data_IF_782365134937
#
_entry.id   IF_782365134937
#
_cell.length_a   1.000
_cell.length_b   1.000
_cell.length_c   1.000
_cell.angle_alpha   90.00
_cell.angle_beta   90.00
_cell.angle_gamma   90.00
#
_symmetry.space_group_name_H-M   'P 1'
#
loop_
_entity.id
_entity.type
_entity.pdbx_description
1 polymer ?
#
# COMPACT_ATOMS: atom_id res chain seq x y z
N UNK A 1 6.35 -10.26 36.84
CA UNK A 1 5.82 -8.69 36.45
C UNK A 1 7.21 -8.13 35.54
N UNK A 2 7.44 -8.38 34.38
CA UNK A 2 8.40 -7.38 33.52
C UNK A 2 8.76 -6.56 33.76
N UNK A 3 9.92 -6.09 34.71
CA UNK A 3 10.64 -4.66 34.53
C UNK A 3 11.95 -4.30 34.18
N UNK A 4 11.78 -3.03 33.44
CA UNK A 4 12.53 -2.96 32.50
C UNK A 4 13.77 -2.35 33.29
N UNK A 5 14.80 -2.74 33.26
CA UNK A 5 16.41 -2.00 33.35
C UNK A 5 16.51 -0.71 32.68
N UNK A 6 16.92 0.28 33.64
CA UNK A 6 17.43 1.78 32.79
C UNK A 6 18.71 1.40 32.92
N UNK A 7 19.46 2.17 31.82
CA UNK A 7 20.88 2.17 31.97
C UNK A 7 20.99 3.61 32.14
N UNK A 8 22.35 3.99 32.63
CA UNK A 8 23.03 5.30 33.13
C UNK A 8 22.60 6.67 32.11
N UNK A 9 22.90 5.80 30.55
CA UNK A 9 22.73 7.04 29.85
C UNK A 9 21.10 7.30 29.69
N UNK A 10 20.10 6.44 30.09
CA UNK A 10 18.86 6.70 30.26
C UNK A 10 18.06 6.16 29.04
N UNK A 11 19.05 5.26 28.40
CA UNK A 11 18.13 4.09 27.59
C UNK A 11 17.79 2.80 28.79
N UNK A 12 17.36 1.71 27.99
CA UNK A 12 16.96 0.46 28.42
C UNK A 12 17.45 -0.74 28.28
N UNK A 13 18.36 -1.33 29.11
CA UNK A 13 18.61 -2.54 28.75
C UNK A 13 18.11 -3.39 27.92
N UNK A 14 18.47 -4.00 27.15
CA UNK A 14 17.30 -5.05 26.03
C UNK A 14 18.13 -6.30 25.81
N UNK A 15 19.13 -6.33 25.88
CA UNK A 15 20.24 -7.70 25.44
C UNK A 15 19.79 -8.55 26.71
N UNK A 16 20.12 -9.73 26.22
CA UNK A 16 19.63 -10.66 27.31
C UNK A 16 17.98 -11.47 27.24
N UNK A 17 17.37 -9.87 26.77
CA UNK A 17 15.38 -10.45 27.05
C UNK A 17 15.57 -11.56 26.03
N UNK A 18 14.44 -12.25 26.01
CA UNK A 18 13.71 -13.42 25.75
C UNK A 18 12.42 -12.59 24.75
N UNK A 19 12.18 -12.87 23.65
CA UNK A 19 11.10 -12.01 22.94
C UNK A 19 9.80 -11.72 23.46
N UNK A 20 9.29 -12.53 24.57
CA UNK A 20 7.91 -11.44 25.09
C UNK A 20 8.76 -10.31 25.76
N UNK A 21 9.68 -10.43 27.15
CA UNK A 21 10.03 -9.49 27.47
C UNK A 21 10.45 -8.45 26.91
N UNK A 22 11.77 -8.50 25.47
CA UNK A 22 11.86 -7.79 24.33
C UNK A 22 10.13 -6.83 23.47
N UNK A 23 9.35 -7.44 23.51
CA UNK A 23 8.63 -7.11 22.46
C UNK A 23 7.27 -6.34 23.82
N UNK A 24 7.94 -6.69 25.10
CA UNK A 24 7.04 -6.02 26.31
C UNK A 24 7.72 -4.38 26.52
N UNK A 25 9.14 -4.75 26.24
CA UNK A 25 10.03 -3.24 26.63
C UNK A 25 9.57 -2.60 25.88
N UNK A 26 9.88 -3.13 24.37
CA UNK A 26 9.56 -2.08 23.21
C UNK A 26 8.40 -1.53 22.95
N UNK A 27 7.15 -2.16 23.59
CA UNK A 27 5.44 -1.50 23.66
C UNK A 27 5.71 -0.18 24.98
N UNK A 28 6.68 -0.56 26.02
CA UNK A 28 6.80 0.38 26.98
C UNK A 28 7.45 1.58 25.80
N UNK A 29 8.85 1.61 25.31
CA UNK A 29 9.38 2.57 24.83
C UNK A 29 8.34 3.44 23.69
N UNK A 30 7.52 2.29 22.61
CA UNK A 30 6.72 2.79 21.84
C UNK A 30 5.51 4.13 22.50
N UNK A 31 5.35 4.09 23.67
CA UNK A 31 4.13 4.34 24.01
C UNK A 31 5.17 5.74 24.91
N UNK A 32 6.37 5.43 25.73
CA UNK A 32 7.01 7.15 26.41
C UNK A 32 7.60 8.01 24.68
N UNK A 33 7.86 7.26 23.50
CA UNK A 33 8.02 8.24 22.49
C UNK A 33 6.92 8.74 22.03
N UNK A 34 5.76 7.65 21.78
CA UNK A 34 4.35 8.56 21.37
C UNK A 34 3.60 10.04 22.63
N UNK A 35 4.22 9.72 23.75
CA UNK A 35 3.59 11.13 25.11
C UNK A 35 4.93 12.51 24.60
N UNK A 36 6.62 11.37 24.28
CA UNK A 36 7.09 12.71 24.31
C UNK A 36 6.96 13.20 23.08
N UNK A 37 6.17 12.80 21.87
CA UNK A 37 6.10 13.55 20.72
C UNK A 37 4.76 14.17 20.69
N UNK A 38 3.62 14.00 21.77
CA UNK A 38 2.70 14.78 21.73
C UNK A 38 3.17 15.91 22.10
N UNK A 39 3.87 15.93 22.73
CA UNK A 39 4.23 17.22 24.06
C UNK A 39 5.95 18.15 23.23
N UNK A 40 6.45 17.71 22.03
CA UNK A 40 7.23 18.01 21.45
C UNK A 40 6.63 19.69 21.28
N UNK A 41 7.95 20.67 21.39
CA UNK A 41 7.97 22.26 20.91
C UNK A 41 8.48 22.45 19.97
N UNK A 42 8.38 23.58 19.18
CA UNK A 42 8.83 24.26 18.20
C UNK A 42 8.55 23.35 17.22
N UNK A 43 7.46 22.68 16.32
CA UNK A 43 7.57 21.97 15.45
C UNK A 43 6.86 22.31 14.19
N UNK A 44 7.04 21.95 13.17
CA UNK A 44 6.53 22.74 12.02
C UNK A 44 5.32 21.67 11.57
N UNK A 45 4.13 22.34 11.64
CA UNK A 45 3.23 22.06 11.44
C UNK A 45 2.49 22.30 10.08
N UNK A 46 1.55 21.63 9.38
CA UNK A 46 0.61 21.79 8.33
C UNK A 46 0.36 22.88 8.23
N UNK A 47 -0.55 23.83 9.12
CA UNK A 47 -0.97 25.35 9.32
C UNK A 47 0.18 25.69 9.07
N UNK A 48 1.08 25.92 9.97
CA UNK A 48 2.53 26.90 9.90
C UNK A 48 3.37 27.12 8.86
N UNK A 49 3.23 25.73 7.79
CA UNK A 49 3.93 25.69 6.61
C UNK A 49 2.82 26.63 5.54
N UNK A 50 1.87 26.02 5.69
CA UNK A 50 0.94 26.75 4.77
C UNK A 50 0.56 28.34 4.86
N UNK A 51 0.22 28.74 5.82
CA UNK A 51 0.21 30.49 6.78
C UNK A 51 1.28 30.66 7.65
N UNK A 52 2.34 30.81 7.37
CA UNK A 52 3.16 31.54 7.99
C UNK A 52 2.68 32.58 8.66
N UNK A 53 2.79 33.04 10.29
CA UNK A 53 2.55 33.94 11.04
C UNK A 53 3.92 34.48 11.62
N UNK A 54 4.37 35.77 11.76
CA UNK A 54 5.88 36.30 12.38
C UNK A 54 5.99 35.16 13.80
N UNK A 55 4.55 35.37 14.90
CA UNK A 55 4.57 34.35 15.43
C UNK A 55 5.15 33.07 15.70
N UNK A 56 4.42 32.37 14.69
CA UNK A 56 4.57 31.26 13.69
C UNK A 56 6.20 30.72 13.92
N UNK A 57 6.52 31.78 12.95
CA UNK A 57 8.17 31.40 12.82
C UNK A 57 9.02 31.63 13.74
N UNK A 58 8.73 32.79 14.99
CA UNK A 58 9.76 32.65 16.04
C UNK A 58 9.13 31.60 16.55
N UNK A 59 8.37 30.91 16.84
CA UNK A 59 8.30 29.56 17.91
C UNK A 59 8.58 28.43 16.89
N UNK A 60 9.18 28.58 15.62
CA UNK A 60 9.89 27.34 15.17
C UNK A 60 11.35 27.07 15.63
N UNK A 61 11.85 28.29 16.27
CA UNK A 61 13.27 28.30 16.78
C UNK A 61 14.42 29.03 15.73
N UNK A 62 15.30 28.28 16.25
CA UNK A 62 16.76 28.04 15.24
C UNK A 62 16.94 27.29 14.49
N UNK A 63 17.89 27.67 13.52
CA UNK A 63 18.28 26.27 12.35
C UNK A 63 19.36 25.66 12.89
N UNK A 64 20.19 24.92 11.93
CA UNK A 64 21.52 24.96 12.67
C UNK A 64 22.52 25.86 12.38
N UNK A 65 23.53 26.25 12.96
CA UNK A 65 24.43 27.68 13.40
C UNK A 65 23.28 28.72 14.23
N UNK A 66 22.45 28.87 14.43
CA UNK A 66 21.72 29.59 15.60
C UNK A 66 20.90 31.11 14.40
N UNK A 67 21.10 30.55 13.47
CA UNK A 67 19.96 31.89 12.57
C UNK A 67 17.85 31.30 12.83
N UNK A 68 17.34 31.87 12.73
CA UNK A 68 16.16 32.08 12.59
C UNK A 68 15.21 31.06 11.53
N UNK A 69 14.37 31.22 11.36
CA UNK A 69 13.60 30.11 10.29
C UNK A 69 13.02 31.25 9.87
N UNK A 70 13.05 31.72 8.28
CA UNK A 70 12.16 32.89 7.78
C UNK A 70 11.34 31.61 6.48
N UNK A 71 10.42 32.98 6.16
CA UNK A 71 9.53 32.49 5.55
C UNK A 71 10.14 31.89 3.63
N UNK A 72 11.38 32.18 3.23
CA UNK A 72 11.29 31.20 2.31
C UNK A 72 12.25 29.77 2.62
N UNK A 73 12.33 29.57 4.04
CA UNK A 73 12.86 28.41 4.26
C UNK A 73 11.50 27.61 3.92
N UNK A 74 10.55 27.71 4.62
CA UNK A 74 9.22 27.54 4.70
C UNK A 74 8.70 26.90 2.66
N UNK A 75 8.78 28.02 1.76
CA UNK A 75 9.15 27.88 0.49
C UNK A 75 9.82 26.66 -0.23
N UNK A 76 11.14 26.58 0.29
CA UNK A 76 11.77 25.52 0.27
C UNK A 76 11.58 24.13 0.92
N UNK A 77 10.98 23.98 1.78
CA UNK A 77 10.24 23.00 2.98
C UNK A 77 8.76 22.60 1.90
N UNK A 78 7.97 23.71 1.53
CA UNK A 78 7.07 23.06 0.53
C UNK A 78 7.25 22.85 -0.37
N UNK A 79 8.23 23.28 -1.59
CA UNK A 79 8.91 22.57 -2.47
C UNK A 79 9.69 21.56 -2.47
N UNK A 80 9.91 21.29 -1.25
CA UNK A 80 10.61 19.65 -1.18
C UNK A 80 9.38 18.87 -0.85
N UNK A 81 8.16 19.11 0.03
CA UNK A 81 6.99 18.02 -0.22
C UNK A 81 6.09 18.21 -1.50
N UNK A 82 6.24 18.56 -2.26
CA UNK A 82 5.59 18.90 -3.39
C UNK A 82 6.71 17.71 -4.17
N UNK A 83 7.87 17.98 -4.44
CA UNK A 83 8.56 16.97 -5.19
C UNK A 83 8.51 15.20 -4.55
N UNK A 84 8.30 15.37 -3.00
CA UNK A 84 8.53 13.99 -2.35
C UNK A 84 6.71 13.35 -2.56
N UNK A 85 5.72 14.49 -3.44
CA UNK A 85 4.86 13.81 -3.43
C UNK A 85 4.63 13.35 -4.60
N UNK A 86 5.23 13.88 -5.52
CA UNK A 86 5.47 13.82 -7.17
C UNK A 86 6.20 11.50 -7.48
N UNK A 87 6.94 11.97 -6.10
CA UNK A 87 7.71 10.31 -6.66
C UNK A 87 7.37 9.31 -5.76
N UNK A 88 6.18 9.69 -4.78
CA UNK A 88 5.90 8.68 -3.71
C UNK A 88 3.97 8.23 -4.21
N UNK A 89 3.66 7.19 -4.97
CA UNK A 89 2.04 7.14 -4.18
C UNK A 89 1.57 6.82 -3.34
N UNK A 90 0.74 7.95 -2.91
CA UNK A 90 0.04 8.09 -1.87
C UNK A 90 -1.37 7.30 -1.55
N UNK A 91 -1.49 6.96 -2.62
CA UNK A 91 -2.96 6.41 -2.62
C UNK A 91 -3.03 4.64 -2.62
N UNK A 92 -2.24 3.95 -2.83
CA UNK A 92 -1.43 2.39 -2.48
C UNK A 92 -0.88 2.79 -1.29
N UNK A 93 -1.42 1.89 -0.33
CA UNK A 93 -0.66 1.14 0.86
C UNK A 93 0.78 0.82 0.63
N UNK A 94 1.90 1.06 1.51
CA UNK A 94 3.29 0.63 1.63
C UNK A 94 4.36 0.58 0.51
N UNK A 95 5.14 0.25 0.17
CA UNK A 95 5.93 0.37 -0.93
C UNK A 95 6.95 -0.40 -0.91
N UNK A 96 7.53 -0.68 -2.38
CA UNK A 96 8.24 -1.83 -2.71
C UNK A 96 9.39 -1.83 -2.24
N UNK A 97 9.78 -3.38 -1.58
CA UNK A 97 11.55 -3.65 -1.29
C UNK A 97 12.35 -2.96 -2.39
N UNK A 98 12.42 -2.98 -3.36
CA UNK A 98 12.89 -2.24 -4.31
C UNK A 98 12.97 -1.05 -4.99
N UNK A 99 11.95 -0.19 -4.68
CA UNK A 99 11.62 0.83 -4.32
C UNK A 99 12.29 1.64 -3.21
N UNK A 100 12.10 0.99 -1.99
CA UNK A 100 12.60 1.14 -0.76
C UNK A 100 14.10 1.58 -0.76
N UNK A 101 14.76 0.39 -1.56
CA UNK A 101 16.38 0.54 -1.47
C UNK A 101 16.86 1.42 -2.71
N UNK A 102 16.14 1.75 -4.01
CA UNK A 102 16.60 2.53 -4.58
C UNK A 102 16.58 3.95 -4.11
N UNK A 103 15.60 4.38 -3.72
CA UNK A 103 15.55 5.31 -3.44
C UNK A 103 16.20 5.78 -1.48
N UNK A 104 16.63 4.59 -1.51
CA UNK A 104 17.94 5.45 0.36
C UNK A 104 18.84 5.98 -0.16
N UNK A 105 19.66 6.82 1.03
CA UNK A 105 20.57 6.78 1.19
C UNK A 105 22.21 5.92 0.93
N UNK A 106 22.87 6.10 0.24
CA UNK A 106 24.21 5.50 0.14
C UNK A 106 24.19 5.28 1.64
N UNK A 107 25.05 6.16 1.97
CA UNK A 107 25.57 5.84 3.68
C UNK A 107 24.15 4.99 4.53
N UNK A 108 23.44 5.01 4.37
CA UNK A 108 21.81 4.18 5.08
C UNK A 108 22.29 2.71 4.57
N UNK A 109 23.28 2.72 3.34
CA UNK A 109 22.43 1.41 2.96
C UNK A 109 24.27 0.63 3.52
N UNK A 110 25.17 1.47 3.47
CA UNK A 110 26.45 0.78 3.86
C UNK A 110 26.44 0.66 4.95
N UNK A 111 25.87 1.32 6.10
CA UNK A 111 25.64 1.27 7.43
C UNK A 111 24.77 0.00 7.82
N UNK A 112 23.92 -0.38 7.11
CA UNK A 112 22.43 -1.55 7.29
C UNK A 112 23.41 -2.74 6.74
N UNK A 113 24.67 -2.59 5.94
CA UNK A 113 25.54 -3.91 5.46
C UNK A 113 26.79 -3.80 5.95
N UNK A 114 27.15 -3.00 7.23
CA UNK A 114 28.20 -2.45 8.07
C UNK A 114 29.80 -2.51 7.57
N UNK A 115 28.97 -1.64 6.14
CA UNK A 115 30.78 -1.38 5.03
C UNK A 115 30.81 0.14 5.58
N UNK A 116 30.89 0.04 6.96
CA UNK A 116 31.82 1.62 7.27
C UNK A 116 32.35 1.30 8.64
N UNK A 117 33.28 2.41 8.70
CA UNK A 117 34.79 2.32 9.40
C UNK A 117 33.97 3.00 10.93
N UNK A 118 33.07 3.82 11.06
CA UNK A 118 32.73 5.03 11.88
C UNK A 118 31.90 4.21 12.83
N UNK A 119 32.15 2.93 13.32
CA UNK A 119 31.00 1.72 14.35
C UNK A 119 29.61 2.06 14.12
N UNK A 120 29.08 3.22 13.23
CA UNK A 120 27.66 3.19 12.88
C UNK A 120 26.91 1.77 11.63
N UNK A 121 28.01 0.70 11.77
CA UNK A 121 27.28 -0.49 11.13
C UNK A 121 26.23 -1.60 12.16
N UNK A 122 25.45 -2.14 10.95
CA UNK A 122 24.45 -2.70 11.41
C UNK A 122 25.25 -4.37 11.36
N UNK A 123 25.65 -4.88 13.03
CA UNK A 123 26.00 -6.27 12.78
C UNK A 123 24.69 -7.63 11.92
N UNK A 124 23.64 -7.17 13.17
CA UNK A 124 22.78 -8.69 13.21
C UNK A 124 21.37 -7.84 13.14
N UNK A 125 20.13 -8.50 12.54
CA UNK A 125 18.91 -8.69 12.84
C UNK A 125 18.28 -10.09 12.77
N UNK A 126 17.39 -10.21 13.57
CA UNK A 126 16.80 -11.77 14.06
C UNK A 126 15.17 -11.08 13.85
N UNK A 127 14.72 -12.12 13.09
CA UNK A 127 13.13 -11.64 13.06
C UNK A 127 12.85 -12.83 14.70
N UNK A 128 12.03 -11.72 15.61
CA UNK A 128 10.90 -12.75 16.87
C UNK A 128 10.12 -12.94 16.79
N UNK A 129 8.68 -12.51 15.65
CA UNK A 129 7.56 -12.80 15.67
C UNK A 129 6.80 -12.45 14.85
N UNK A 130 5.55 -12.49 14.38
CA UNK A 130 4.30 -11.98 13.77
C UNK A 130 3.48 -12.04 14.33
N UNK A 131 2.59 -10.80 14.36
CA UNK A 131 1.38 -10.04 14.99
C UNK A 131 0.57 -9.59 13.60
N UNK A 132 -0.48 -10.67 13.31
CA UNK A 132 -1.01 -10.59 11.88
C UNK A 132 -0.35 -11.06 10.97
N UNK A 133 -0.36 -9.58 10.22
CA UNK A 133 0.46 -9.29 9.16
C UNK A 133 1.78 -8.35 8.90
N UNK A 134 1.88 -8.10 10.59
CA UNK A 134 3.17 -7.45 11.01
C UNK A 134 4.46 -8.58 11.86
N UNK A 135 5.15 -8.29 11.10
CA UNK A 135 6.62 -9.07 11.50
C UNK A 135 7.22 -8.11 12.16
N UNK A 136 7.42 -8.48 13.91
CA UNK A 136 8.39 -8.00 14.34
C UNK A 136 9.76 -8.81 14.20
N UNK A 137 11.06 -7.57 13.91
CA UNK A 137 12.16 -8.01 13.79
C UNK A 137 12.94 -7.34 14.94
N UNK A 138 14.04 -7.88 15.97
CA UNK A 138 15.14 -7.17 16.41
C UNK A 138 16.42 -7.16 15.69
N UNK A 139 16.68 -5.49 15.30
CA UNK A 139 17.71 -5.33 14.90
C UNK A 139 18.92 -4.56 16.39
N UNK A 140 20.15 -5.43 15.95
CA UNK A 140 21.36 -4.78 17.23
C UNK A 140 21.74 -3.15 16.77
N UNK A 141 21.92 -2.71 17.48
CA UNK A 141 22.17 -1.21 17.07
C UNK A 141 24.11 -1.26 16.88
N UNK A 142 24.01 -0.34 16.32
CA UNK A 142 26.00 -0.54 16.01
C UNK A 142 26.38 0.22 17.47
N UNK A 143 28.08 0.05 17.58
CA UNK A 143 28.40 0.26 18.44
C UNK A 143 28.58 1.40 18.96
N UNK A 144 28.28 2.19 18.38
CA UNK A 144 28.19 4.21 18.61
C UNK A 144 26.71 4.36 19.35
N UNK A 145 25.96 3.33 19.09
CA UNK A 145 24.47 4.02 19.64
C UNK A 145 24.42 3.57 21.44
N UNK A 146 23.40 4.54 21.39
CA UNK A 146 22.73 4.60 22.92
C UNK A 146 22.07 3.74 23.18
N UNK A 147 21.55 3.38 22.50
CA UNK A 147 20.91 2.01 22.38
C UNK A 147 21.53 0.99 22.01
N UNK A 148 20.96 -0.26 22.72
CA UNK A 148 21.82 -1.56 22.73
C UNK A 148 21.10 -2.34 21.05
N UNK A 149 19.41 -2.09 21.28
CA UNK A 149 18.66 -2.76 20.09
C UNK A 149 17.46 -2.04 19.81
N UNK A 150 16.78 -2.29 18.33
CA UNK A 150 15.98 -1.47 18.04
C UNK A 150 14.95 -2.36 17.48
N UNK A 151 13.71 -2.31 17.65
CA UNK A 151 12.39 -3.00 16.79
C UNK A 151 12.17 -2.68 15.69
N UNK A 152 12.12 -3.15 14.63
CA UNK A 152 11.60 -2.92 13.22
C UNK A 152 10.20 -3.58 13.50
N UNK A 153 9.09 -2.92 13.24
CA UNK A 153 7.81 -3.56 12.74
C UNK A 153 7.44 -3.24 10.89
N UNK A 154 7.50 -4.32 10.89
CA UNK A 154 6.92 -4.44 8.73
C UNK A 154 6.06 -5.36 8.84
N UNK A 155 4.75 -4.36 8.21
CA UNK A 155 2.97 -4.95 7.77
C UNK A 155 3.19 -5.49 6.32
N UNK A 156 3.46 -6.47 6.14
CA UNK A 156 2.90 -7.17 4.38
C UNK A 156 1.63 -6.61 4.07
N UNK A 157 1.48 -5.94 2.93
CA UNK A 157 -0.11 -5.17 2.95
C UNK A 157 -1.03 -6.52 1.96
N UNK A 158 -0.43 -7.03 1.50
CA UNK A 158 -0.86 -8.10 0.64
C UNK A 158 -0.91 -9.41 1.60
N UNK A 159 -0.64 -9.73 2.64
CA UNK A 159 -0.76 -11.03 3.35
C UNK A 159 -2.13 -11.41 3.58
N UNK A 160 -3.52 -10.53 4.22
CA UNK A 160 -4.81 -10.93 3.70
C UNK A 160 -5.01 -12.15 2.79
N UNK A 161 -4.87 -10.93 1.70
CA UNK A 161 -5.39 -11.43 0.25
C UNK A 161 -4.65 -12.92 0.31
N UNK A 162 -3.38 -12.83 0.03
CA UNK A 162 -2.64 -13.70 -0.48
C UNK A 162 -2.61 -15.18 0.92
N UNK A 163 -3.60 -14.77 2.06
CA UNK A 163 -3.56 -16.36 3.06
C UNK A 163 -4.76 -16.57 2.70
N UNK A 164 -5.82 -15.98 1.68
CA UNK A 164 -7.12 -16.28 1.32
C UNK A 164 -6.82 -17.16 -0.57
N UNK A 165 -6.24 -16.10 -1.09
CA UNK A 165 -6.25 -16.46 -2.66
C UNK A 165 -4.65 -17.22 -2.69
N UNK A 166 -3.94 -17.83 -1.43
CA UNK A 166 -2.76 -18.65 -2.45
C UNK A 166 -2.50 -19.17 -3.13
N UNK A 167 -1.30 -18.92 -4.15
CA UNK A 167 -1.46 -19.32 -5.68
C UNK A 167 -1.38 -20.84 -5.24
N UNK A 168 -1.88 -22.00 -6.03
CA UNK A 168 -1.88 -22.86 -6.14
C UNK A 168 -2.14 -23.72 -4.81
N UNK A 169 -2.41 -22.79 -3.72
CA UNK A 169 -2.59 -23.63 -2.51
C UNK A 169 -1.43 -23.30 -1.45
N UNK A 170 -0.44 -22.45 -2.24
CA UNK A 170 1.06 -22.48 -1.54
C UNK A 170 1.37 -21.82 -0.86
N UNK A 171 1.40 -21.85 0.40
CA UNK A 171 1.89 -20.85 1.26
C UNK A 171 2.72 -19.81 1.35
N UNK A 172 3.77 -20.86 0.56
CA UNK A 172 5.42 -20.71 0.68
C UNK A 172 5.42 -19.74 -0.30
N UNK A 173 4.71 -20.04 -1.56
CA UNK A 173 4.96 -19.24 -2.89
C UNK A 173 3.80 -18.08 -2.06
N UNK A 174 2.86 -17.99 -1.66
CA UNK A 174 1.76 -16.72 -1.07
C UNK A 174 3.11 -15.78 -0.31
N UNK A 175 4.11 -16.49 0.65
CA UNK A 175 4.67 -15.64 1.55
C UNK A 175 5.71 -15.09 0.75
N UNK A 176 5.85 -15.50 -0.08
CA UNK A 176 6.98 -15.02 -1.07
C UNK A 176 6.81 -13.54 -2.10
N UNK A 177 5.47 -13.81 -2.12
CA UNK A 177 4.92 -12.54 -3.26
C UNK A 177 4.68 -11.69 -1.81
N UNK A 178 4.01 -11.79 -0.39
CA UNK A 178 3.67 -11.15 0.16
C UNK A 178 5.44 -10.24 0.72
N UNK A 179 6.32 -11.07 0.78
CA UNK A 179 7.56 -10.34 1.31
C UNK A 179 8.32 -9.50 0.01
N UNK A 180 8.58 -9.73 -1.21
CA UNK A 180 8.28 -9.18 -2.47
C UNK A 180 7.53 -7.95 -3.10
N UNK A 181 6.06 -8.06 -2.24
CA UNK A 181 4.93 -7.10 -2.32
C UNK A 181 5.24 -6.04 -1.47
N UNK A 182 4.03 -5.33 -1.43
CA UNK A 182 3.97 -3.82 -0.81
C UNK A 182 4.52 -4.42 0.65
N UNK A 183 5.05 -3.30 1.38
CA UNK A 183 5.29 -3.56 2.77
C UNK A 183 5.36 -2.16 3.16
N UNK A 184 4.85 -1.87 4.74
CA UNK A 184 5.02 -0.59 5.48
C UNK A 184 5.53 -0.74 6.58
N UNK A 185 6.32 0.29 7.30
CA UNK A 185 6.99 0.26 8.41
C UNK A 185 7.04 0.90 9.75
N UNK A 186 7.86 0.52 10.54
CA UNK A 186 7.96 1.69 11.77
C UNK A 186 9.29 1.48 12.79
N UNK A 187 10.11 1.90 13.05
CA UNK A 187 11.32 1.48 13.52
C UNK A 187 11.63 2.55 14.88
N UNK A 188 11.50 2.27 16.09
CA UNK A 188 11.25 3.11 17.40
C UNK A 188 13.12 4.09 16.96
N UNK A 189 14.01 4.00 16.15
CA UNK A 189 15.21 4.51 16.53
C UNK A 189 14.87 6.08 16.12
N UNK A 190 15.60 6.96 16.57
CA UNK A 190 15.32 8.66 16.48
C UNK A 190 15.76 8.94 15.14
N UNK A 191 16.58 8.13 14.21
CA UNK A 191 16.43 8.47 12.81
C UNK A 191 15.12 8.43 12.23
N UNK A 192 14.76 7.06 12.40
CA UNK A 192 12.99 6.80 11.86
C UNK A 192 12.24 7.49 12.22
N UNK A 193 12.51 7.73 13.40
CA UNK A 193 11.37 8.92 14.33
C UNK A 193 10.99 10.35 13.59
N UNK A 194 12.16 10.80 13.91
CA UNK A 194 12.23 12.12 13.54
C UNK A 194 13.03 12.78 12.42
N UNK A 195 13.45 11.96 11.30
CA UNK A 195 13.77 11.98 9.89
C UNK A 195 12.56 11.22 8.67
N UNK A 196 12.58 9.88 8.97
CA UNK A 196 11.41 9.29 7.79
C UNK A 196 10.26 9.13 7.89
N UNK A 197 9.61 9.44 9.41
CA UNK A 197 8.55 8.98 9.80
C UNK A 197 7.58 10.09 9.24
N UNK A 198 7.56 11.06 8.60
CA UNK A 198 7.11 11.82 8.33
C UNK A 198 6.64 11.71 6.68
N UNK A 199 7.55 11.25 5.83
CA UNK A 199 7.87 10.79 4.67
C UNK A 199 7.62 9.26 4.58
N UNK A 200 7.33 8.54 5.76
CA UNK A 200 6.51 7.31 5.58
C UNK A 200 5.24 7.37 5.63
N UNK A 201 4.86 8.95 6.27
CA UNK A 201 3.07 8.87 6.30
C UNK A 201 2.67 9.79 5.25
N UNK A 202 3.51 10.75 4.47
CA UNK A 202 3.09 11.01 3.23
C UNK A 202 3.42 9.97 2.29
N UNK A 203 3.99 8.96 2.19
CA UNK A 203 3.57 7.98 1.26
C UNK A 203 2.89 7.22 1.44
N UNK A 204 2.29 7.01 2.71
CA UNK A 204 1.25 5.99 2.66
C UNK A 204 2.08 4.37 3.17
N UNK A 205 3.09 4.92 3.71
CA UNK A 205 3.91 3.29 3.86
C UNK A 205 4.45 3.51 5.29
N UNK A 206 3.83 4.17 6.25
CA UNK A 206 3.76 4.28 7.93
C UNK A 206 2.87 3.12 7.99
N UNK A 207 3.12 2.56 9.20
CA UNK A 207 2.51 1.47 10.46
C UNK A 207 1.58 2.56 11.28
N UNK A 208 0.76 2.83 11.25
CA UNK A 208 -0.49 3.74 11.63
C UNK A 208 -1.09 2.94 12.71
N UNK A 209 -1.73 3.82 14.07
CA UNK A 209 -0.77 4.95 14.31
C UNK A 209 0.31 4.66 15.24
N UNK A 210 1.15 5.78 15.67
CA UNK A 210 0.96 7.25 14.96
C UNK A 210 1.26 7.83 13.64
N UNK A 211 0.07 8.74 12.89
CA UNK A 211 0.78 9.01 11.36
C UNK A 211 1.78 10.43 12.04
N UNK A 212 2.81 10.70 10.97
CA UNK A 212 3.46 12.02 11.85
C UNK A 212 3.18 13.25 10.92
N UNK A 213 2.85 14.14 11.18
CA UNK A 213 2.58 15.12 10.50
C UNK A 213 3.74 16.99 10.46
N UNK A 214 4.40 16.42 11.49
CA UNK A 214 5.39 17.46 11.70
C UNK A 214 6.23 17.69 10.67
N UNK A 215 6.88 18.62 10.08
CA UNK A 215 7.92 18.60 9.05
C UNK A 215 8.96 18.32 9.49
N UNK A 216 10.29 17.31 9.21
CA UNK A 216 11.49 17.18 9.71
C UNK A 216 12.69 18.47 9.53
N UNK A 217 11.92 19.87 9.72
CA UNK A 217 12.13 20.97 9.41
C UNK A 217 14.31 21.25 9.89
N UNK A 218 14.97 20.46 10.99
CA UNK A 218 16.35 20.77 11.25
C UNK A 218 16.75 19.26 10.79
N UNK A 219 16.48 18.04 10.80
CA UNK A 219 16.83 16.88 10.68
C UNK A 219 17.14 16.68 9.27
N UNK A 220 16.46 16.74 8.40
CA UNK A 220 15.69 16.49 6.65
C UNK A 220 14.79 17.04 6.34
N UNK A 221 15.37 18.54 6.21
CA UNK A 221 14.72 19.51 5.89
C UNK A 221 14.69 19.52 4.15
N UNK A 222 15.09 18.61 3.20
CA UNK A 222 14.95 18.47 2.21
C UNK A 222 14.45 16.75 1.65
N UNK A 223 13.72 16.50 2.75
CA UNK A 223 12.92 15.00 2.47
C UNK A 223 13.67 13.87 1.95
N UNK A 224 14.76 13.86 2.11
CA UNK A 224 15.68 12.80 1.16
C UNK A 224 16.08 11.12 1.69
N UNK A 225 16.19 10.22 1.15
CA UNK A 225 15.99 8.85 1.28
C UNK A 225 15.00 8.24 2.07
N UNK A 226 14.44 7.06 2.17
CA UNK A 226 12.97 6.18 2.38
C UNK A 226 13.71 6.13 3.53
N UNK A 227 14.26 5.44 3.99
CA UNK A 227 14.39 4.45 5.70
C UNK A 227 16.08 4.74 6.08
N UNK A 228 15.66 4.37 7.41
CA UNK A 228 16.94 4.32 8.33
C UNK A 228 17.83 2.89 8.10
N UNK A 229 18.82 2.83 8.36
CA UNK A 229 19.93 1.06 8.39
C UNK A 229 19.10 -0.22 8.65
N UNK A 230 18.38 0.22 10.17
CA UNK A 230 17.79 -0.80 10.97
C UNK A 230 16.43 -1.06 9.36
N UNK A 231 15.59 -0.69 9.17
CA UNK A 231 14.93 -1.13 8.51
C UNK A 231 14.97 -1.61 7.28
N UNK A 232 16.48 -0.83 6.49
CA UNK A 232 17.12 -1.30 5.44
C UNK A 232 17.67 -2.90 5.69
N UNK A 233 17.86 -3.02 6.92
CA UNK A 233 18.82 -4.66 7.19
C UNK A 233 17.58 -5.38 7.33
N UNK A 234 16.46 -5.04 8.03
CA UNK A 234 15.14 -5.58 8.83
C UNK A 234 14.92 -5.90 7.33
N UNK A 235 14.53 -5.28 6.42
CA UNK A 235 13.11 -5.51 4.93
C UNK A 235 14.41 -6.73 4.07
N UNK A 236 15.53 -6.04 4.13
CA UNK A 236 16.34 -6.95 3.36
C UNK A 236 16.59 -8.66 3.99
N UNK A 237 16.53 -8.64 4.76
CA UNK A 237 16.36 -10.03 5.59
C UNK A 237 14.93 -10.81 5.47
N UNK A 238 14.02 -10.00 5.19
CA UNK A 238 12.44 -10.59 4.81
C UNK A 238 12.55 -11.10 3.57
N UNK A 239 14.00 -10.73 2.45
CA UNK A 239 13.96 -11.71 1.23
C UNK A 239 14.51 -13.10 1.59
N UNK A 240 14.98 -13.61 3.02
CA UNK A 240 15.58 -14.65 2.99
C UNK A 240 14.19 -16.03 3.16
N UNK A 241 14.75 -16.66 2.44
CA UNK A 241 14.22 -17.86 2.28
C UNK A 241 13.31 -18.69 3.98
N UNK A 242 14.66 -18.40 4.78
CA UNK A 242 14.72 -19.00 6.01
C UNK A 242 13.69 -18.06 6.58
N UNK A 243 13.17 -17.18 6.64
CA UNK A 243 12.68 -15.86 7.14
C UNK A 243 10.81 -16.45 6.33
N UNK A 244 11.24 -16.63 5.32
CA UNK A 244 9.62 -16.75 4.48
C UNK A 244 9.02 -18.37 4.78
N UNK A 245 9.94 -19.15 5.11
CA UNK A 245 9.86 -20.53 5.98
C UNK A 245 8.81 -20.68 6.75
N UNK A 246 9.25 -19.99 7.62
CA UNK A 246 8.50 -19.15 9.15
C UNK A 246 7.79 -18.65 8.78
N UNK A 247 7.91 -17.60 7.98
CA UNK A 247 6.54 -16.76 7.90
C UNK A 247 5.08 -17.96 7.13
N UNK A 248 5.48 -18.33 6.18
CA UNK A 248 4.76 -19.17 5.61
C UNK A 248 3.94 -20.51 6.51
N UNK A 249 4.89 -20.91 7.39
CA UNK A 249 4.21 -22.04 8.43
C UNK A 249 3.32 -20.98 9.32
N UNK A 250 3.46 -20.13 9.63
CA UNK A 250 2.49 -19.24 10.08
C UNK A 250 1.43 -18.80 9.82
N UNK A 251 1.49 -18.10 8.10
CA UNK A 251 0.43 -18.08 7.13
C UNK A 251 -0.38 -19.20 7.43
N UNK A 252 -0.04 -20.31 6.83
CA UNK A 252 -0.70 -21.59 7.30
C UNK A 252 -1.08 -22.21 8.39
N UNK A 253 -1.20 -21.65 9.32
CA UNK A 253 -1.38 -21.64 11.13
C UNK A 253 -2.77 -20.13 11.18
N UNK A 254 -2.50 -19.74 10.53
CA UNK A 254 -3.68 -18.52 10.70
C UNK A 254 -4.71 -18.63 9.43
N UNK A 255 -4.54 -19.27 8.48
CA UNK A 255 -5.42 -19.74 7.64
C UNK A 255 -6.26 -20.51 8.13
N UNK A 256 -6.35 -21.75 8.98
CA UNK A 256 -6.82 -22.95 9.87
C UNK A 256 -7.57 -22.02 10.79
N UNK A 257 -7.71 -21.21 11.50
CA UNK A 257 -7.82 -20.54 12.82
C UNK A 257 -9.13 -19.97 12.51
N UNK A 258 -10.08 -20.47 13.31
CA UNK A 258 -10.92 -20.13 13.52
C UNK A 258 -11.38 -18.60 14.35
N UNK A 259 -11.99 -17.74 13.96
CA UNK A 259 -12.27 -16.58 15.08
C UNK A 259 -12.13 -15.13 14.17
N UNK A 260 -12.14 -14.15 15.02
CA UNK A 260 -11.44 -12.60 14.22
C UNK A 260 -10.12 -12.72 13.81
N UNK A 261 -9.94 -12.04 12.55
CA UNK A 261 -8.37 -11.83 12.42
C UNK A 261 -7.92 -10.84 12.70
N UNK A 262 -9.12 -9.99 13.77
CA UNK A 262 -7.98 -8.95 14.79
C UNK A 262 -7.93 -9.68 16.17
N UNK A 263 -8.41 -10.82 16.55
CA UNK A 263 -8.09 -11.45 17.94
C UNK A 263 -6.49 -12.19 18.20
N UNK A 264 -5.63 -11.57 17.43
CA UNK A 264 -4.30 -12.45 17.23
C UNK A 264 -3.54 -11.51 18.44
N UNK A 265 -3.50 -12.44 19.36
CA UNK A 265 -1.80 -12.63 20.30
C UNK A 265 -0.78 -12.57 19.31
N UNK A 266 0.05 -12.02 19.69
CA UNK A 266 1.74 -12.01 18.85
C UNK A 266 2.09 -13.47 18.79
N UNK A 267 2.50 -13.63 17.79
CA UNK A 267 3.05 -14.58 17.50
C UNK A 267 4.32 -14.77 18.30
N UNK A 268 5.39 -15.27 19.20
CA UNK A 268 7.06 -15.12 19.28
C UNK A 268 7.73 -16.22 19.03
N UNK A 269 8.41 -16.41 17.89
CA UNK A 269 9.35 -17.57 17.60
C UNK A 269 9.74 -18.44 19.08
N UNK A 270 9.98 -19.89 18.71
CA UNK A 270 10.91 -20.62 19.70
C UNK A 270 11.83 -20.96 19.33
N UNK A 271 12.67 -21.31 19.97
CA UNK A 271 13.95 -21.75 19.90
C UNK A 271 14.70 -22.30 18.99
N UNK A 272 13.57 -23.46 18.32
CA UNK A 272 14.14 -24.14 17.07
C UNK A 272 13.72 -23.06 15.84
N UNK A 273 12.83 -22.21 15.75
CA UNK A 273 12.65 -21.52 14.94
C UNK A 273 13.67 -20.30 14.63
N UNK A 274 14.31 -19.94 15.85
CA UNK A 274 15.34 -18.86 16.01
C UNK A 274 16.83 -19.70 15.72
N UNK A 275 16.88 -21.27 15.98
CA UNK A 275 18.11 -21.04 15.30
C UNK A 275 17.73 -21.44 14.27
N UNK A 276 16.86 -21.96 12.91
CA UNK A 276 16.08 -21.71 11.70
C UNK A 276 16.52 -20.35 11.27
N UNK A 277 15.71 -19.52 11.59
CA UNK A 277 15.82 -17.75 11.24
C UNK A 277 17.59 -17.49 11.27
N UNK A 278 18.21 -17.85 12.59
CA UNK A 278 19.86 -17.28 12.32
C UNK A 278 20.92 -18.30 11.44
N UNK A 279 19.97 -19.12 10.32
CA UNK A 279 20.91 -19.51 9.45
C UNK A 279 21.36 -18.48 8.25
N UNK A 280 20.48 -17.72 8.44
CA UNK A 280 20.56 -16.54 6.94
C UNK A 280 21.87 -16.05 7.76
N UNK A 281 23.37 -15.81 6.48
CA UNK A 281 24.11 -14.56 7.17
C UNK A 281 24.64 -13.94 6.22
N UNK A 282 24.03 -14.14 4.88
CA UNK A 282 24.89 -13.21 3.84
C UNK A 282 24.11 -12.44 3.38
N UNK A 283 23.00 -12.21 3.75
CA UNK A 283 21.66 -11.46 2.68
C UNK A 283 22.07 -9.86 3.17
N UNK A 284 22.35 -9.61 1.64
CA UNK A 284 23.13 -7.48 2.09
C UNK A 284 22.01 -6.91 1.12
N UNK A 285 22.20 -5.89 1.64
CA UNK A 285 21.05 -4.81 0.71
C UNK A 285 21.86 -4.36 -0.86
N UNK A 286 21.09 -5.14 -1.82
CA UNK A 286 22.06 -4.54 -3.23
C UNK A 286 21.00 -3.33 -3.76
N UNK A 287 21.78 -2.60 -3.70
CA UNK A 287 21.05 -1.29 -4.41
C UNK A 287 20.98 -1.12 -6.19
N UNK A 288 21.89 -2.01 -6.96
CA UNK A 288 21.71 -2.18 -8.07
C UNK A 288 20.92 -3.18 -8.57
N UNK A 289 21.01 -3.97 -7.59
CA UNK A 289 19.67 -5.33 -7.92
C UNK A 289 18.68 -4.37 -7.76
N UNK A 290 18.21 -3.97 -6.49
CA UNK A 290 16.99 -3.07 -6.38
C UNK A 290 16.67 -2.05 -7.25
N UNK A 291 17.49 -1.38 -7.73
CA UNK A 291 17.34 -0.43 -8.74
C UNK A 291 16.56 -1.58 -9.87
N UNK A 292 17.36 -2.15 -11.25
CA UNK A 292 16.96 -3.23 -11.60
C UNK A 292 15.55 -3.82 -11.63
N UNK A 293 15.07 -4.07 -10.45
CA UNK A 293 13.89 -4.86 -9.94
C UNK A 293 13.03 -3.50 -10.30
N UNK A 294 13.05 -2.69 -9.40
CA UNK A 294 12.04 -1.67 -9.45
C UNK A 294 11.91 -1.20 -11.31
N UNK A 295 12.97 -1.25 -12.14
CA UNK A 295 12.84 -0.63 -13.51
C UNK A 295 12.04 -1.53 -13.64
N UNK A 296 11.93 -2.83 -13.32
CA UNK A 296 11.01 -4.09 -14.31
C UNK A 296 9.49 -3.86 -14.10
N UNK A 297 9.47 -3.20 -12.44
CA UNK A 297 8.21 -3.09 -12.10
C UNK A 297 7.27 -2.10 -12.60
N UNK A 298 8.21 -0.75 -13.01
CA UNK A 298 7.73 0.27 -13.61
C UNK A 298 7.46 -0.24 -15.28
N UNK A 299 8.27 -1.17 -15.70
CA UNK A 299 7.65 -1.47 -16.84
C UNK A 299 6.61 -2.19 -16.90
N UNK A 300 6.82 -3.66 -16.30
CA UNK A 300 4.91 -4.16 -16.20
C UNK A 300 3.88 -3.12 -15.74
N UNK A 301 3.89 -2.48 -14.82
CA UNK A 301 2.90 -1.19 -14.41
C UNK A 301 2.48 -0.64 -15.53
N UNK A 302 3.49 0.17 -16.52
CA UNK A 302 3.23 0.71 -17.43
C UNK A 302 2.40 -0.22 -18.54
N UNK A 303 3.02 -1.28 -19.03
CA UNK A 303 2.12 -2.26 -19.74
C UNK A 303 1.15 -2.60 -19.01
N UNK A 304 0.50 -2.66 -18.00
CA UNK A 304 -0.43 -3.41 -17.75
C UNK A 304 -1.33 -2.01 -17.49
N UNK A 305 -1.14 -0.78 -17.09
CA UNK A 305 -1.82 0.62 -18.28
C UNK A 305 -2.66 0.42 -19.08
N UNK A 306 -1.36 0.33 -20.08
CA UNK A 306 -1.88 0.29 -21.72
C UNK A 306 -2.66 -0.65 -22.07
N UNK A 307 -2.67 -1.87 -21.64
CA UNK A 307 -3.71 -3.19 -21.37
C UNK A 307 -4.71 -2.68 -20.98
N UNK A 308 -5.22 -1.79 -19.76
CA UNK A 308 -6.85 -1.73 -19.08
C UNK A 308 -6.83 -0.37 -20.28
N UNK A 309 -6.13 0.75 -20.31
CA UNK A 309 -6.49 1.28 -21.72
C UNK A 309 -7.00 1.12 -23.03
N UNK A 310 -6.51 -0.09 -23.44
CA UNK A 310 -6.98 -0.74 -24.45
C UNK A 310 -8.29 -1.50 -24.42
N UNK A 311 -8.61 -2.24 -23.10
CA UNK A 311 -9.62 -2.83 -22.90
C UNK A 311 -10.78 -1.90 -22.78
N UNK A 312 -10.10 -0.56 -22.14
CA UNK A 312 -11.23 0.39 -21.76
C UNK A 312 -11.80 0.91 -23.30
N UNK A 313 -11.14 1.31 -24.10
CA UNK A 313 -11.61 1.51 -25.50
C UNK A 313 -12.41 0.69 -26.09
N UNK A 314 -11.89 -0.15 -25.95
CA UNK A 314 -12.68 -1.81 -27.01
C UNK A 314 -14.30 -1.70 -26.08
N UNK A 315 -14.26 -1.45 -24.88
CA UNK A 315 -15.65 -1.03 -23.86
C UNK A 315 -16.63 -0.76 -23.98
N UNK A 316 -15.92 0.92 -24.46
CA UNK A 316 -16.25 1.69 -25.25
C UNK A 316 -17.00 1.76 -26.61
N UNK A 317 -16.61 1.43 -27.23
CA UNK A 317 -16.49 0.63 -28.63
C UNK A 317 -17.99 -0.31 -29.14
N UNK A 318 -17.56 -1.41 -28.47
CA UNK A 318 -19.07 -2.25 -27.43
C UNK A 318 -19.89 -1.40 -27.49
N UNK A 319 -19.84 -1.16 -26.05
CA UNK A 319 -21.33 -0.13 -25.83
C UNK A 319 -22.13 0.52 -26.77
N UNK A 320 -20.93 1.26 -27.45
CA UNK A 320 -21.46 2.35 -28.77
C UNK A 320 -22.32 1.40 -29.58
N UNK A 321 -21.74 -0.15 -30.13
CA UNK A 321 -22.48 -0.62 -31.29
C UNK A 321 -23.84 -1.28 -30.60
N UNK A 322 -23.52 -1.52 -28.91
CA UNK A 322 -24.90 -2.26 -28.66
C UNK A 322 -25.83 -1.24 -28.12
N UNK A 323 -25.75 -0.12 -28.01
CA UNK A 323 -26.82 1.57 -28.25
C UNK A 323 -27.35 1.25 -29.59
N UNK A 324 -26.07 1.86 -30.80
CA UNK A 324 -27.14 1.23 -31.87
C UNK A 324 -28.29 0.35 -32.18
N UNK A 325 -27.64 -0.97 -32.11
CA UNK A 325 -28.28 -2.20 -32.10
C UNK A 325 -29.35 -2.21 -31.31
N UNK A 326 -29.61 -1.17 -30.02
CA UNK A 326 -30.89 -1.05 -29.33
C UNK A 326 -31.70 -0.05 -30.36
N UNK A 327 -31.55 0.67 -30.27
CA UNK A 327 -31.86 1.69 -30.96
C UNK A 327 -32.65 1.29 -32.37
N UNK A 328 -32.00 0.88 -33.48
CA UNK A 328 -32.32 0.24 -34.24
C UNK A 328 -33.46 -0.74 -34.07
N UNK A 329 -33.27 -1.52 -33.15
CA UNK A 329 -34.59 -2.46 -32.89
C UNK A 329 -35.58 -1.95 -32.42
N UNK A 330 -35.71 -0.83 -30.94
CA UNK A 330 -36.68 -0.04 -30.85
C UNK A 330 -37.32 0.93 -31.66
N UNK A 331 -36.41 1.17 -32.90
CA UNK A 331 -37.45 1.75 -34.45
C UNK A 331 -38.06 0.67 -35.15
N UNK A 332 -37.42 -0.80 -35.56
CA UNK A 332 -37.96 -1.80 -35.89
C UNK A 332 -39.43 -2.16 -35.22
N UNK A 333 -39.11 -2.04 -33.91
CA UNK A 333 -40.52 -2.20 -32.90
C UNK A 333 -41.73 -1.59 -33.28
N UNK A 334 -40.88 -0.12 -33.11
CA UNK A 334 -42.16 1.00 -33.52
C UNK A 334 -42.74 0.68 -34.54
N UNK A 335 -42.22 0.59 -35.82
CA UNK A 335 -42.72 0.26 -37.55
C UNK A 335 -43.52 -1.17 -36.97
N UNK A 336 -43.64 -2.13 -36.36
CA UNK A 336 -44.39 -3.15 -36.47
C UNK A 336 -45.23 -2.74 -35.32
N UNK A 337 -45.50 -1.61 -34.32
CA UNK A 337 -46.29 -1.46 -33.44
C UNK A 337 -47.44 -1.14 -34.78
N UNK A 338 -47.11 0.08 -35.24
CA UNK A 338 -47.40 0.87 -36.11
C UNK A 338 -48.71 0.44 -36.81
N UNK A 339 -48.38 -0.91 -37.64
CA UNK A 339 -48.53 -1.51 -38.51
C UNK A 339 -49.75 -2.35 -38.25
N UNK A 340 -49.06 -2.85 -36.97
CA UNK A 340 -50.43 -3.55 -36.53
C UNK A 340 -51.48 -2.54 -35.73
N UNK A 341 -51.25 -1.28 -35.43
CA UNK A 341 -52.72 -0.47 -34.70
C UNK A 341 -53.33 -0.05 -36.27
N UNK A 342 -52.24 0.26 -37.21
CA UNK A 342 -53.20 0.65 -38.66
C UNK A 342 -53.82 -0.38 -39.17
N UNK A 343 -53.31 -1.96 -39.28
CA UNK A 343 -54.33 -2.43 -39.59
C UNK A 343 -55.60 -3.25 -38.58
N UNK A 344 -55.64 -2.75 -37.31
CA UNK A 344 -56.22 -2.86 -36.56
C UNK A 344 -57.27 -1.69 -36.60
N UNK A 345 -56.97 -0.83 -37.09
CA UNK A 345 -57.83 0.25 -37.19
C UNK A 345 -59.19 -0.12 -38.45
N UNK A 346 -57.80 -0.31 -39.92
CA UNK A 346 -58.46 -0.78 -41.30
C UNK A 346 -59.20 -2.12 -40.60
N UNK A 347 -58.93 -3.09 -39.97
CA UNK A 347 -60.13 -4.43 -39.80
C UNK A 347 -61.44 -3.51 -39.23
N UNK A 348 -61.24 -3.19 -38.31
CA UNK A 348 -62.44 -2.47 -37.86
C UNK A 348 -63.41 -1.94 -38.59
N UNK A 349 -62.89 -0.93 -39.34
CA UNK A 349 -63.73 -0.51 -40.76
C UNK A 349 -63.92 -1.17 -41.84
N UNK A 350 -63.75 -2.70 -42.22
CA UNK A 350 -63.71 -3.55 -41.92
C UNK A 350 -65.20 -4.33 -41.98
N UNK A 351 -65.01 -4.39 -40.73
CA UNK A 351 -66.24 -4.97 -39.99
C UNK A 351 -67.38 -4.01 -40.07
N UNK A 352 -67.42 -2.70 -39.92
CA UNK A 352 -68.51 -2.07 -40.08
C UNK A 352 -69.48 -2.47 -41.08
N UNK A 353 -68.49 -2.44 -42.55
CA UNK A 353 -69.08 -3.21 -43.62
C UNK A 353 -69.35 -4.54 -44.03
N UNK A 354 -69.43 -5.32 -42.58
CA UNK A 354 -69.61 -6.86 -42.95
C UNK A 354 -68.76 -7.63 -43.49
N UNK A 355 -67.53 -6.90 -43.48
CA UNK A 355 -66.43 -8.10 -44.37
C UNK A 355 -65.67 -8.19 -43.29
N UNK A 356 -65.33 -9.68 -43.59
CA UNK A 356 -64.31 -10.74 -43.07
C UNK A 356 -62.30 -10.41 -42.98
N UNK A 357 -62.19 -10.35 -41.75
CA UNK A 357 -60.44 -10.71 -41.19
C UNK A 357 -60.17 -10.91 -42.16
N UNK A 358 -60.05 -11.97 -42.93
CA UNK A 358 -59.68 -12.17 -44.14
C UNK A 358 -59.13 -11.82 -45.39
N UNK A 359 -60.82 -10.84 -45.42
CA UNK A 359 -60.34 -9.63 -46.79
C UNK A 359 -59.17 -8.63 -46.32
N UNK A 360 -59.95 -7.99 -45.26
CA UNK A 360 -59.22 -6.49 -44.44
C UNK A 360 -57.58 -7.35 -44.41
N UNK A 361 -57.10 -8.82 -44.08
CA UNK A 361 -55.91 -8.54 -44.25
C UNK A 361 -55.03 -8.75 -45.76
N UNK A 362 -56.08 -9.49 -46.70
CA UNK A 362 -55.20 -9.41 -47.81
C UNK A 362 -55.33 -7.90 -48.64
N UNK A 363 -56.07 -7.24 -48.30
CA UNK A 363 -56.45 -5.63 -48.65
C UNK A 363 -55.94 -4.68 -48.43
N UNK A 364 -55.35 -5.04 -47.30
CA UNK A 364 -54.23 -4.08 -46.45
C UNK A 364 -52.41 -4.79 -47.05
N UNK A 365 -52.38 -5.76 -47.21
CA UNK A 365 -51.41 -6.28 -47.33
C UNK A 365 -51.01 -5.81 -48.88
N UNK A 366 -52.02 -5.70 -49.83
CA UNK A 366 -51.78 -4.77 -51.55
C UNK A 366 -51.67 -3.76 -51.38
N UNK A 367 -52.43 -3.03 -50.07
CA UNK A 367 -52.30 -1.26 -49.79
C UNK A 367 -50.48 -0.96 -49.28
N UNK A 368 -50.28 -2.43 -48.48
CA UNK A 368 -48.64 -1.95 -48.01
C UNK A 368 -47.79 -2.35 -49.30
N UNK A 369 -48.23 -3.19 -50.06
CA UNK A 369 -47.49 -3.81 -50.87
C UNK A 369 -46.63 -5.09 -50.45
N UNK A 370 -46.94 -6.33 -49.58
CA UNK A 370 -46.69 -7.51 -48.82
C UNK A 370 -47.51 -8.27 -49.43
N UNK A 371 -46.75 -9.29 -49.14
CA UNK A 371 -48.09 -10.96 -49.19
C UNK A 371 -48.79 -11.02 -48.10
N UNK A 372 -50.41 -11.60 -48.03
CA UNK A 372 -50.79 -11.18 -46.61
C UNK A 372 -50.10 -12.34 -45.73
N UNK A 373 -49.35 -13.07 -45.74
CA UNK A 373 -48.55 -14.23 -45.10
C UNK A 373 -47.43 -13.40 -44.40
N UNK A 374 -46.84 -12.70 -45.08
CA UNK A 374 -45.52 -11.63 -44.27
C UNK A 374 -46.58 -10.91 -43.24
N UNK A 375 -47.48 -10.38 -43.78
CA UNK A 375 -48.48 -9.41 -42.97
C UNK A 375 -48.89 -10.07 -42.03
N UNK A 376 -49.46 -11.08 -41.91
CA UNK A 376 -49.95 -11.82 -40.90
C UNK A 376 -49.22 -12.32 -39.66
N UNK A 377 -47.44 -12.50 -40.52
CA UNK A 377 -46.58 -12.92 -39.57
C UNK A 377 -46.25 -11.78 -38.74
N UNK A 378 -46.49 -10.62 -38.94
CA UNK A 378 -45.66 -8.89 -38.45
C UNK A 378 -46.83 -9.21 -37.76
N UNK A 379 -48.39 -8.94 -37.86
CA UNK A 379 -49.76 -8.36 -36.61
C UNK A 379 -49.76 -9.62 -35.90
N UNK A 380 -49.48 -10.91 -36.24
CA UNK A 380 -49.14 -11.91 -34.69
C UNK A 380 -47.88 -11.15 -33.62
#
# INVERSE_FOLDING_TARGET
KFEAEKRDNGSFASLGLNERQFNQLFNKIERAQKKNRRNAKRTLTASTLAKPTNKALKALGEKAKGQRFTKEDLIKFDKARQRHKEVYDSKTAGITYAFLVKNSRQIDIDRANNRVDDGTGIHKATLIGIKNNIVLIRVRASSVSRHEEHRVKVRLEQWDELLHESPNGDYNQAVQLACAGRISFDCDCGRHQYWYRYLATMGNYCIAPPKEFAFPKIRNPELSGVACKHVLKATTMLQSLAWQRILANQMKQQARRVGFGSDNKTYLLNEKEKKAAARNRKTMVDKAAATREHAKYLRAQNAREKQIAKQKRESETIKRQARKLRQESNEKKGYIDMIKVGFQNFHDGYKLQGKTKSEALTNFAKLMNVTPSRLERIIK
#
